data_IF_156104737189
#
_entry.id   IF_156104737189
#
_cell.length_a   1.000
_cell.length_b   1.000
_cell.length_c   1.000
_cell.angle_alpha   90.00
_cell.angle_beta   90.00
_cell.angle_gamma   90.00
#
_symmetry.space_group_name_H-M   'P 1'
#
loop_
_entity.id
_entity.type
_entity.pdbx_description
1 polymer ?
#
# COMPACT_ATOMS: atom_id res chain seq x y z
N UNK A 1 -1.03 25.59 -7.96
CA UNK A 1 -1.67 23.97 -7.60
C UNK A 1 -1.93 24.53 -6.18
N UNK A 2 -3.67 24.67 -6.53
CA UNK A 2 -4.26 24.77 -5.20
C UNK A 2 -6.18 24.49 -5.94
N UNK A 3 -5.89 23.63 -6.23
CA UNK A 3 -7.23 22.91 -6.68
C UNK A 3 -7.60 21.49 -6.59
N UNK A 4 -6.90 20.14 -6.22
CA UNK A 4 -6.61 19.29 -5.66
C UNK A 4 -7.12 19.01 -4.32
N UNK A 5 -8.19 17.99 -3.93
CA UNK A 5 -8.27 17.59 -2.76
C UNK A 5 -7.43 16.47 -2.48
N UNK A 6 -6.99 16.36 -1.07
CA UNK A 6 -6.00 15.77 -0.50
C UNK A 6 -5.93 14.38 -0.85
N UNK A 7 -7.15 13.17 -1.52
CA UNK A 7 -7.37 12.02 -2.15
C UNK A 7 -6.52 12.17 -3.38
N UNK A 8 -6.81 13.42 -4.16
CA UNK A 8 -6.97 13.76 -5.32
C UNK A 8 -4.85 13.42 -5.86
N UNK A 9 -4.39 14.92 -4.80
CA UNK A 9 -2.92 15.11 -4.63
C UNK A 9 -2.07 13.40 -4.36
N UNK A 10 -3.06 12.71 -3.87
CA UNK A 10 -2.28 11.74 -2.99
C UNK A 10 -2.08 10.66 -4.31
N UNK A 11 -3.19 10.33 -5.40
CA UNK A 11 -3.46 9.30 -6.40
C UNK A 11 -2.33 10.61 -7.28
N UNK A 12 -2.23 11.75 -7.86
CA UNK A 12 -1.56 12.19 -8.39
C UNK A 12 0.35 11.65 -7.96
N UNK A 13 0.26 11.76 -6.70
CA UNK A 13 1.88 11.31 -5.67
C UNK A 13 2.22 9.73 -6.01
N UNK A 14 0.90 8.86 -5.99
CA UNK A 14 1.15 7.72 -6.27
C UNK A 14 1.34 7.21 -7.60
N UNK A 15 0.72 7.91 -8.52
CA UNK A 15 0.83 7.77 -10.12
C UNK A 15 1.97 8.20 -10.41
N UNK A 16 2.72 9.04 -10.17
CA UNK A 16 3.85 9.60 -10.12
C UNK A 16 5.15 8.89 -9.67
N UNK A 17 4.94 8.12 -8.66
CA UNK A 17 5.85 7.39 -8.04
C UNK A 17 6.27 6.03 -8.74
N UNK A 18 4.87 5.70 -8.99
CA UNK A 18 4.68 4.84 -9.95
C UNK A 18 5.55 4.45 -11.26
N UNK A 19 4.87 5.28 -11.73
CA UNK A 19 5.97 6.18 -13.55
C UNK A 19 6.93 5.98 -13.27
N UNK A 20 7.62 6.64 -12.01
CA UNK A 20 9.50 7.28 -11.62
C UNK A 20 9.75 5.54 -11.32
N UNK A 21 9.05 4.75 -11.05
CA UNK A 21 9.44 2.86 -9.99
C UNK A 21 9.49 2.75 -11.44
N UNK A 22 8.45 2.48 -12.62
CA UNK A 22 8.48 1.80 -13.85
C UNK A 22 10.19 2.85 -14.89
N UNK A 23 10.51 3.57 -14.70
CA UNK A 23 11.33 4.54 -15.75
C UNK A 23 12.42 4.26 -15.19
N UNK A 24 13.01 4.16 -13.80
CA UNK A 24 13.91 3.85 -12.44
C UNK A 24 14.21 2.19 -13.34
N UNK A 25 13.28 1.01 -13.14
CA UNK A 25 13.65 0.10 -13.35
C UNK A 25 14.23 -0.54 -14.33
N UNK A 26 14.40 0.60 -15.53
CA UNK A 26 15.25 -0.04 -16.64
C UNK A 26 16.90 -0.25 -16.59
N UNK A 27 17.36 1.36 -15.51
CA UNK A 27 18.54 1.87 -15.19
C UNK A 27 18.79 0.98 -14.02
N UNK A 28 18.26 0.73 -12.90
CA UNK A 28 18.14 0.85 -11.60
C UNK A 28 17.21 -0.09 -10.85
N UNK A 29 17.24 -1.21 -10.43
CA UNK A 29 16.29 -2.54 -10.25
C UNK A 29 15.51 -1.64 -9.16
N UNK A 30 14.76 -1.04 -9.32
CA UNK A 30 14.05 -0.70 -7.84
C UNK A 30 12.79 -1.80 -7.82
N UNK A 31 13.43 -2.39 -6.47
CA UNK A 31 12.37 -3.98 -6.32
C UNK A 31 11.47 -3.46 -5.45
N UNK A 32 11.34 -2.55 -4.48
CA UNK A 32 10.89 -2.40 -3.27
C UNK A 32 10.54 -0.54 -3.43
N UNK A 33 8.87 -0.80 -3.33
CA UNK A 33 8.43 0.87 -2.96
C UNK A 33 7.42 0.98 -1.70
N UNK A 34 7.90 1.67 -0.90
CA UNK A 34 7.04 2.00 0.52
C UNK A 34 6.33 3.40 0.28
N UNK A 35 4.98 3.24 0.76
CA UNK A 35 3.88 4.13 0.33
C UNK A 35 3.55 4.52 2.10
N UNK A 36 3.40 6.11 2.46
CA UNK A 36 3.56 6.05 4.18
C UNK A 36 2.00 7.44 3.96
N UNK A 37 0.89 6.92 4.57
CA UNK A 37 -0.11 7.62 4.57
C UNK A 37 -0.69 8.55 3.24
N UNK A 38 -2.36 8.55 3.64
CA UNK A 38 -2.99 9.48 2.05
C UNK A 38 -4.15 8.27 1.82
N UNK A 39 -4.19 7.61 2.20
CA UNK A 39 -5.41 6.36 1.71
C UNK A 39 -6.74 6.77 2.48
N UNK A 40 -6.21 7.40 4.00
CA UNK A 40 -7.39 7.87 4.35
C UNK A 40 -8.26 8.96 3.83
N UNK A 41 -7.96 10.05 2.98
CA UNK A 41 -8.57 10.80 2.48
C UNK A 41 -9.14 10.28 1.15
N UNK A 42 -9.31 9.37 0.65
CA UNK A 42 -10.05 8.93 -0.47
C UNK A 42 -10.92 8.13 0.25
N UNK A 43 -11.81 8.82 -0.71
CA UNK A 43 -13.55 7.46 -0.59
C UNK A 43 -13.25 5.90 -1.30
N UNK A 44 -14.30 5.37 -1.10
CA UNK A 44 -13.83 3.76 -1.35
C UNK A 44 -13.65 3.50 -2.89
N UNK A 45 -14.33 4.18 -3.53
CA UNK A 45 -14.22 3.73 -4.97
C UNK A 45 -12.58 4.30 -5.50
N UNK A 46 -12.18 5.54 -5.17
CA UNK A 46 -10.72 5.78 -4.98
C UNK A 46 -9.55 5.09 -4.39
N UNK A 47 -10.08 4.49 -3.47
CA UNK A 47 -8.94 3.51 -2.87
C UNK A 47 -9.06 2.08 -3.18
N UNK A 48 -10.14 1.92 -3.91
CA UNK A 48 -10.04 0.44 -4.82
C UNK A 48 -9.26 0.53 -6.26
N UNK A 49 -9.37 1.20 -6.75
CA UNK A 49 -8.54 2.10 -7.81
C UNK A 49 -6.87 2.00 -7.49
N UNK A 50 -6.48 2.78 -6.29
CA UNK A 50 -5.36 2.90 -5.67
C UNK A 50 -4.70 1.21 -5.45
N UNK A 51 -5.40 0.53 -5.13
CA UNK A 51 -5.21 -0.86 -4.57
C UNK A 51 -5.11 -1.81 -5.62
N UNK A 52 -6.03 -1.69 -6.60
CA UNK A 52 -6.11 -2.43 -7.43
C UNK A 52 -4.66 -1.65 -8.74
N UNK A 53 -4.14 -0.81 -8.59
CA UNK A 53 -2.97 -0.21 -9.22
C UNK A 53 -1.47 -0.84 -8.81
N UNK A 54 -1.43 -1.14 -7.33
CA UNK A 54 -0.38 -1.34 -6.54
C UNK A 54 -0.14 -2.80 -6.62
N UNK A 55 -1.43 -3.94 -6.82
CA UNK A 55 -1.74 -5.28 -6.55
C UNK A 55 -0.59 -5.03 -8.60
N UNK A 56 -1.39 -4.39 -9.54
CA UNK A 56 -0.47 -4.84 -10.67
C UNK A 56 0.89 -4.32 -10.78
N UNK A 57 1.62 -3.59 -9.60
CA UNK A 57 2.80 -3.56 -9.90
C UNK A 57 3.23 -4.37 -9.01
N UNK A 58 2.99 -5.13 -8.19
CA UNK A 58 3.39 -5.85 -7.24
C UNK A 58 3.79 -7.70 -8.51
N UNK A 59 2.39 -7.71 -9.15
CA UNK A 59 2.71 -8.79 -10.08
C UNK A 59 3.97 -8.52 -11.05
N UNK A 60 4.25 -7.34 -11.31
CA UNK A 60 5.79 -6.93 -11.94
C UNK A 60 6.82 -7.30 -11.57
N UNK A 61 7.03 -7.86 -10.39
CA UNK A 61 7.84 -8.18 -9.35
C UNK A 61 8.10 -6.94 -8.41
N UNK A 62 7.55 -6.21 -8.42
CA UNK A 62 7.90 -5.16 -7.26
C UNK A 62 7.67 -5.57 -6.26
N UNK A 63 8.01 -5.45 -5.01
CA UNK A 63 8.07 -5.47 -3.48
C UNK A 63 6.89 -3.87 -2.65
N UNK A 64 5.63 -4.26 -2.70
CA UNK A 64 5.51 -3.02 -1.99
C UNK A 64 4.88 -3.19 -0.79
N UNK A 65 5.23 -2.20 0.41
CA UNK A 65 5.19 -1.70 1.62
C UNK A 65 4.06 -0.79 1.38
N UNK A 66 2.97 -0.68 2.28
CA UNK A 66 2.17 0.32 2.83
C UNK A 66 1.61 0.20 4.37
N UNK A 67 1.94 2.05 4.58
CA UNK A 67 1.53 2.15 6.25
C UNK A 67 0.76 2.98 6.13
N UNK A 68 -0.52 2.76 6.60
CA UNK A 68 -1.84 2.47 6.82
C UNK A 68 -2.63 2.50 7.69
N UNK A 69 -3.57 3.33 8.05
CA UNK A 69 -4.91 2.94 9.41
C UNK A 69 -5.76 2.83 8.90
N UNK A 70 -6.67 2.65 7.53
CA UNK A 70 -7.70 2.74 6.98
C UNK A 70 -7.89 1.10 6.84
N UNK A 71 -9.08 0.74 7.49
CA UNK A 71 -9.18 -0.68 7.20
C UNK A 71 -9.74 -0.99 6.24
N UNK A 72 -10.11 -0.88 5.38
CA UNK A 72 -10.51 -1.40 3.79
C UNK A 72 -9.15 -2.24 3.28
N UNK A 73 -7.68 -1.53 3.80
CA UNK A 73 -6.54 -1.85 3.01
C UNK A 73 -6.48 -3.15 3.75
N UNK A 74 -6.67 -3.31 4.76
CA UNK A 74 -6.44 -4.67 5.93
C UNK A 74 -6.99 -5.62 4.87
N UNK A 75 -8.52 -5.45 4.64
CA UNK A 75 -9.31 -6.58 4.08
C UNK A 75 -8.57 -7.31 2.39
N UNK A 76 -8.11 -6.21 1.80
CA UNK A 76 -7.78 -6.39 0.63
C UNK A 76 -5.98 -6.84 0.39
N UNK A 77 -5.53 -6.72 1.42
CA UNK A 77 -3.75 -7.00 1.83
C UNK A 77 -3.90 -7.95 2.61
N UNK A 78 -3.38 -9.69 2.19
CA UNK A 78 -3.27 -10.74 3.02
C UNK A 78 -2.13 -10.89 3.80
N UNK A 79 -1.06 -10.17 4.08
CA UNK A 79 0.39 -10.07 4.64
C UNK A 79 0.24 -8.77 5.33
N UNK A 80 -0.06 -8.83 6.67
CA UNK A 80 0.10 -7.37 7.24
C UNK A 80 1.09 -7.55 8.19
N UNK A 81 1.86 -6.15 8.94
CA UNK A 81 2.45 -6.25 10.09
C UNK A 81 1.77 -5.41 10.64
N UNK A 82 0.96 -5.88 12.09
CA UNK A 82 0.15 -5.44 12.58
C UNK A 82 0.52 -4.39 14.13
N UNK A 83 0.42 -3.53 14.58
CA UNK A 83 1.46 -2.63 15.62
C UNK A 83 0.38 -2.66 16.80
N UNK A 84 0.17 -3.14 17.50
CA UNK A 84 -0.91 -3.04 19.07
C UNK A 84 0.02 -2.56 20.21
N UNK A 85 -0.23 -0.87 20.12
CA UNK A 85 0.14 -0.17 21.46
C UNK A 85 -0.32 -0.95 22.72
N UNK A 86 0.39 -1.18 23.47
CA UNK A 86 0.27 -1.71 24.73
C UNK A 86 0.47 -0.71 26.12
N UNK A 87 0.26 -0.38 27.33
CA UNK A 87 0.28 0.08 28.56
C UNK A 87 1.36 -0.01 28.82
N UNK A 88 2.01 1.40 29.41
CA UNK A 88 3.50 1.81 29.57
C UNK A 88 4.34 2.43 28.61
N UNK A 89 3.74 2.59 27.36
CA UNK A 89 4.62 3.09 26.39
C UNK A 89 4.96 1.85 24.74
N UNK A 90 5.21 0.81 25.42
CA UNK A 90 5.55 -0.11 24.48
C UNK A 90 4.54 -0.33 23.28
N UNK A 91 4.89 -1.08 22.31
CA UNK A 91 4.25 -1.73 21.48
C UNK A 91 4.80 -3.29 21.03
N UNK A 92 3.49 -3.88 20.54
CA UNK A 92 3.73 -4.99 20.04
C UNK A 92 3.57 -5.24 18.44
N UNK A 93 4.30 -5.83 18.38
CA UNK A 93 4.57 -6.71 16.78
C UNK A 93 3.71 -7.97 16.68
N UNK A 94 2.87 -8.15 15.28
CA UNK A 94 2.43 -9.05 14.94
C UNK A 94 2.29 -9.33 13.68
N UNK A 95 3.19 -10.39 12.68
CA UNK A 95 2.90 -10.32 11.80
C UNK A 95 2.02 -11.14 11.46
N UNK A 96 0.94 -11.18 10.50
CA UNK A 96 -0.36 -12.11 9.92
C UNK A 96 -0.05 -12.11 8.34
N UNK A 97 0.15 -13.54 8.53
CA UNK A 97 0.22 -13.65 6.96
C UNK A 97 -1.04 -14.28 6.29
N UNK A 98 -1.94 -13.96 5.10
CA UNK A 98 -3.09 -14.86 4.79
C UNK A 98 -2.21 -15.80 3.52
N UNK A 99 -2.07 -17.05 4.04
CA UNK A 99 -1.55 -18.12 3.04
C UNK A 99 -2.98 -19.02 1.74
N UNK A 100 -2.92 -17.85 0.56
CA UNK A 100 -3.73 -18.40 -0.04
C UNK A 100 -3.72 -19.93 -0.51
N UNK A 101 -2.44 -20.64 0.19
CA UNK A 101 -2.19 -22.26 -0.09
C UNK A 101 -3.24 -23.16 0.03
N UNK A 102 -3.74 -22.23 1.33
CA UNK A 102 -4.77 -23.36 2.13
C UNK A 102 -6.07 -23.34 0.98
N UNK A 103 -5.85 -23.66 -0.19
CA UNK A 103 -7.16 -24.17 -1.00
C UNK A 103 -7.23 -25.34 -0.51
N UNK A 104 -8.06 -25.61 0.71
CA UNK A 104 -8.62 -26.77 1.00
C UNK A 104 -9.53 -27.82 -0.44
N UNK A 105 -8.28 -28.59 -0.94
CA UNK A 105 -8.68 -30.09 -1.24
C UNK A 105 -8.91 -30.99 -0.58
#
# INVERSE_FOLDING_TARGET
MATLSGGESFLVSLALALGLSDLASRKIQINSLFIDEGFGTLDADTLDVAISALENLQSKGKTIGIISHVEALKDQIGTQVQISKQPGGWSKIKVVSYDASTSIF
#
